data_IF_114084590836
#
_entry.id   IF_114084590836
#
_cell.length_a   1.000
_cell.length_b   1.000
_cell.length_c   1.000
_cell.angle_alpha   90.00
_cell.angle_beta   90.00
_cell.angle_gamma   90.00
#
_symmetry.space_group_name_H-M   'P 1'
#
loop_
_entity.id
_entity.type
_entity.pdbx_description
1 polymer ?
#
# COMPACT_ATOMS: atom_id res chain seq x y z
N UNK A 1 4.65 16.12 -28.16
CA UNK A 1 5.77 16.47 -27.64
C UNK A 1 5.82 15.89 -25.86
N UNK A 2 5.99 14.87 -25.96
CA UNK A 2 6.23 13.93 -24.38
C UNK A 2 7.39 12.84 -24.94
N UNK A 3 8.62 13.33 -24.59
CA UNK A 3 9.74 12.88 -24.40
C UNK A 3 10.51 12.67 -23.12
N UNK A 4 10.01 12.17 -21.93
CA UNK A 4 10.55 12.06 -20.81
C UNK A 4 10.65 10.60 -20.66
N UNK A 5 11.88 10.54 -20.94
CA UNK A 5 12.84 9.31 -20.11
C UNK A 5 12.42 7.76 -20.42
N UNK A 6 12.61 6.86 -21.02
CA UNK A 6 12.62 5.73 -21.44
C UNK A 6 13.62 5.00 -20.53
N UNK A 7 14.18 5.58 -19.35
CA UNK A 7 15.60 5.10 -18.39
C UNK A 7 14.92 4.74 -17.12
N UNK A 8 14.37 4.95 -16.68
CA UNK A 8 13.74 4.53 -15.19
C UNK A 8 12.78 3.38 -15.14
N UNK A 9 13.47 2.58 -15.11
CA UNK A 9 12.70 0.89 -14.44
C UNK A 9 11.79 1.58 -13.74
N UNK A 10 10.25 0.80 -13.63
CA UNK A 10 8.89 1.29 -12.70
C UNK A 10 9.48 0.61 -12.04
N UNK A 11 9.04 0.90 -10.99
CA UNK A 11 9.37 0.44 -9.45
C UNK A 11 8.31 0.50 -8.64
N UNK A 12 7.60 -0.56 -7.54
CA UNK A 12 6.47 -0.12 -6.87
C UNK A 12 7.16 0.54 -5.12
N UNK A 13 8.59 1.02 -5.18
CA UNK A 13 8.85 2.31 -4.45
C UNK A 13 9.13 2.99 -5.34
N UNK A 14 9.38 4.18 -5.38
CA UNK A 14 9.62 5.32 -5.84
C UNK A 14 9.12 5.87 -7.18
N UNK A 15 7.48 5.05 -7.74
CA UNK A 15 6.59 5.32 -8.63
C UNK A 15 5.93 6.69 -7.84
N UNK A 16 5.05 6.84 -8.85
CA UNK A 16 3.55 7.08 -8.63
C UNK A 16 2.50 6.56 -7.97
N UNK A 17 1.02 7.25 -7.60
CA UNK A 17 0.32 5.91 -7.57
C UNK A 17 -0.35 6.11 -8.70
N UNK A 18 -0.66 6.67 -9.61
CA UNK A 18 -0.93 6.43 -10.77
C UNK A 18 -0.13 5.85 -11.61
N UNK A 19 1.11 5.27 -12.07
CA UNK A 19 1.88 4.61 -12.55
C UNK A 19 1.68 3.19 -11.80
N UNK A 20 1.90 3.04 -10.60
CA UNK A 20 1.42 1.51 -9.89
C UNK A 20 -0.40 1.08 -10.13
N UNK A 21 -0.94 2.06 -10.00
CA UNK A 21 -2.10 1.70 -10.55
C UNK A 21 -2.56 1.41 -12.02
N UNK A 22 -1.35 1.87 -12.55
CA UNK A 22 -1.97 1.74 -14.19
C UNK A 22 -1.02 0.32 -14.32
N UNK A 23 -0.05 -0.49 -13.64
CA UNK A 23 0.82 -1.37 -14.34
C UNK A 23 -0.30 -2.87 -13.65
N UNK A 24 -0.94 -2.24 -12.23
CA UNK A 24 -1.27 -3.48 -11.64
C UNK A 24 -2.81 -3.80 -12.48
N UNK A 25 -3.38 -2.60 -12.97
CA UNK A 25 -5.00 -2.80 -13.41
C UNK A 25 -4.79 -4.14 -14.34
N UNK A 26 -4.17 -4.50 -14.82
CA UNK A 26 -3.74 -5.92 -16.15
C UNK A 26 -4.15 -7.22 -14.64
N UNK A 27 -3.70 -7.18 -13.78
CA UNK A 27 -3.45 -8.36 -13.03
C UNK A 27 -4.72 -8.37 -12.21
N UNK A 28 -4.95 -6.81 -11.68
CA UNK A 28 -6.28 -6.74 -10.95
C UNK A 28 -6.96 -5.61 -10.80
N UNK A 29 -7.81 -5.45 -12.19
CA UNK A 29 -8.70 -4.44 -12.92
C UNK A 29 -10.18 -3.89 -11.65
N UNK A 30 -10.12 -4.74 -10.91
CA UNK A 30 -10.70 -4.88 -9.69
C UNK A 30 -10.67 -3.76 -8.38
N UNK A 31 -9.13 -3.38 -8.45
CA UNK A 31 -8.26 -2.94 -7.18
C UNK A 31 -8.36 -1.11 -7.35
N UNK A 32 -9.30 -0.62 -6.60
CA UNK A 32 -9.12 0.59 -6.22
C UNK A 32 -7.93 1.44 -5.53
N UNK A 33 -7.12 0.38 -5.32
CA UNK A 33 -6.10 0.44 -4.41
C UNK A 33 -5.13 -0.08 -4.64
N UNK A 34 -3.52 1.03 -4.63
CA UNK A 34 -2.22 0.13 -4.77
C UNK A 34 -2.23 -1.54 -4.14
N UNK A 35 -1.94 -2.26 -5.22
CA UNK A 35 -1.27 -3.91 -4.31
C UNK A 35 -0.98 -3.66 -3.21
N UNK A 36 0.09 -3.08 -3.17
CA UNK A 36 1.43 -3.12 -2.30
C UNK A 36 0.87 -2.27 -0.82
N UNK A 37 0.03 -1.80 -0.76
CA UNK A 37 -0.39 -0.77 0.13
C UNK A 37 -1.61 -1.53 0.95
N UNK A 38 -2.18 -2.29 0.13
CA UNK A 38 -3.51 -3.66 0.49
C UNK A 38 -2.76 -5.04 0.72
N UNK A 39 -1.75 -5.55 0.44
CA UNK A 39 -0.93 -6.27 0.96
C UNK A 39 -0.10 -5.83 1.99
N UNK A 40 0.30 -4.90 2.16
CA UNK A 40 0.94 -4.69 3.92
C UNK A 40 0.58 -4.46 4.54
N UNK A 41 -0.60 -3.67 4.14
CA UNK A 41 -2.01 -4.04 5.08
C UNK A 41 -2.72 -4.96 6.08
N UNK A 42 -2.88 -5.73 4.66
CA UNK A 42 -3.51 -6.88 5.49
C UNK A 42 -2.29 -7.74 6.15
N UNK A 43 -1.03 -7.90 5.54
CA UNK A 43 0.12 -8.37 6.48
C UNK A 43 0.85 -8.05 7.95
N UNK A 44 0.53 -6.79 8.09
CA UNK A 44 0.85 -6.45 9.35
C UNK A 44 -0.47 -6.70 9.97
N UNK A 45 -1.80 -6.58 9.96
CA UNK A 45 -2.67 -7.78 10.58
C UNK A 45 -2.70 -9.00 10.91
N UNK A 46 -2.44 -9.64 9.70
CA UNK A 46 -2.57 -10.85 9.74
C UNK A 46 -1.30 -11.47 10.82
N UNK A 47 -0.03 -10.38 11.05
CA UNK A 47 1.20 -10.99 11.67
C UNK A 47 0.62 -10.23 13.05
N UNK A 48 -0.36 -9.68 13.67
CA UNK A 48 -0.86 -9.61 14.65
C UNK A 48 -0.50 -8.17 15.16
N UNK A 49 -0.18 -7.27 14.12
CA UNK A 49 -0.14 -6.02 14.49
C UNK A 49 -0.50 -4.81 15.51
N UNK A 50 -1.85 -5.35 15.82
CA UNK A 50 -2.70 -4.82 16.74
C UNK A 50 -2.53 -4.42 18.04
N UNK A 51 -1.69 -6.18 18.13
CA UNK A 51 -1.25 -6.25 19.56
C UNK A 51 0.02 -6.32 19.77
N UNK A 52 0.83 -6.18 18.77
CA UNK A 52 2.54 -5.78 18.79
C UNK A 52 2.80 -4.63 19.83
N UNK A 53 3.77 -4.62 20.33
CA UNK A 53 4.21 -3.58 21.16
C UNK A 53 5.14 -2.40 19.99
N UNK A 54 4.70 -1.25 20.01
CA UNK A 54 5.55 0.06 19.51
C UNK A 54 5.16 -0.26 17.96
N UNK A 55 3.68 -1.31 17.61
CA UNK A 55 3.73 -1.31 16.14
C UNK A 55 3.73 0.38 15.20
N UNK A 56 4.70 0.34 14.10
CA UNK A 56 5.22 1.49 13.54
C UNK A 56 6.18 2.23 14.46
N UNK A 57 6.09 2.32 14.92
CA UNK A 57 7.40 2.91 16.06
C UNK A 57 9.12 1.93 16.22
N UNK A 58 9.09 0.95 16.47
CA UNK A 58 10.13 0.16 16.28
C UNK A 58 10.42 -0.17 14.87
N UNK A 59 11.61 0.18 14.41
CA UNK A 59 12.63 -0.25 13.36
C UNK A 59 12.69 -1.88 13.62
N UNK A 60 12.06 -2.37 12.00
CA UNK A 60 12.92 -3.58 11.88
C UNK A 60 14.11 -3.99 11.31
N UNK A 61 14.56 -5.13 11.36
CA UNK A 61 15.87 -5.76 10.78
C UNK A 61 16.11 -4.72 9.32
N UNK A 62 16.77 -4.30 8.83
CA UNK A 62 17.10 -3.62 7.91
C UNK A 62 17.61 -4.39 6.76
N UNK A 63 18.22 -5.21 7.01
CA UNK A 63 18.70 -6.63 5.76
C UNK A 63 17.44 -7.29 5.39
N UNK A 64 16.53 -7.50 6.09
CA UNK A 64 14.91 -8.01 6.12
C UNK A 64 14.41 -7.11 5.04
N UNK A 65 14.42 -5.96 5.31
CA UNK A 65 13.33 -4.76 4.69
C UNK A 65 13.91 -4.88 3.28
N UNK A 66 15.71 -4.76 3.23
CA UNK A 66 16.13 -4.89 1.70
C UNK A 66 15.89 -5.79 1.17
N UNK A 67 15.74 -7.01 1.39
CA UNK A 67 15.44 -8.39 0.80
C UNK A 67 13.75 -8.24 0.34
N UNK A 68 13.12 -8.41 1.38
CA UNK A 68 11.92 -8.73 0.87
C UNK A 68 10.83 -7.02 -0.17
N UNK A 69 12.01 -5.94 0.19
CA UNK A 69 11.54 -4.76 -1.17
C UNK A 69 12.09 -5.10 -2.11
N UNK A 70 13.16 -6.09 -2.46
CA UNK A 70 13.77 -6.44 -3.34
C UNK A 70 12.58 -7.59 -4.20
N UNK A 71 12.41 -8.35 -3.16
CA UNK A 71 11.19 -9.19 -3.80
C UNK A 71 10.23 -8.81 -4.43
N UNK A 72 9.44 -7.05 -3.58
CA UNK A 72 8.50 -6.91 -3.94
C UNK A 72 8.20 -6.28 -5.70
N UNK A 73 9.75 -5.49 -5.64
CA UNK A 73 10.02 -5.45 -6.73
C UNK A 73 10.08 -6.15 -7.68
N UNK A 74 10.43 -7.37 -7.58
CA UNK A 74 10.52 -8.30 -8.12
C UNK A 74 9.24 -9.04 -8.81
N UNK A 75 8.27 -8.56 -8.06
CA UNK A 75 6.86 -9.17 -8.24
C UNK A 75 6.52 -8.33 -9.20
N UNK A 76 6.64 -7.14 -8.43
CA UNK A 76 5.71 -5.66 -9.44
C UNK A 76 6.67 -5.57 -11.00
N UNK A 77 7.88 -6.17 -10.95
CA UNK A 77 8.24 -6.29 -12.51
C UNK A 77 7.30 -7.52 -13.21
N UNK A 78 6.87 -8.31 -12.60
CA UNK A 78 5.74 -9.39 -13.56
C UNK A 78 5.02 -8.92 -13.75
N UNK A 79 4.01 -7.58 -13.17
CA UNK A 79 2.92 -7.07 -13.65
C UNK A 79 3.55 -6.30 -14.84
N UNK A 80 4.72 -6.31 -15.25
CA UNK A 80 4.72 -5.42 -16.81
C UNK A 80 5.03 -5.95 -17.60
N UNK A 81 4.72 -7.14 -18.33
CA UNK A 81 4.51 -7.17 -19.56
C UNK A 81 3.60 -6.91 -20.36
N UNK A 82 3.98 -5.60 -20.70
CA UNK A 82 3.01 -4.35 -21.80
C UNK A 82 3.99 -4.54 -23.48
N UNK A 83 3.04 -5.05 -24.45
CA UNK A 83 2.94 -4.62 -25.72
C UNK A 83 4.45 -3.40 -25.95
N UNK A 84 5.20 -3.82 -26.41
CA UNK A 84 5.97 -3.14 -27.42
C UNK A 84 5.41 -2.66 -28.90
N UNK A 85 4.55 -1.14 -28.71
CA UNK A 85 4.59 -0.15 -30.07
C UNK A 85 5.73 -0.23 -30.11
N UNK A 86 5.87 -0.57 -31.75
CA UNK A 86 6.85 0.12 -32.58
C UNK A 86 6.62 2.02 -33.02
N UNK A 87 7.27 2.78 -32.68
CA UNK A 87 6.75 4.10 -32.88
C UNK A 87 7.00 4.83 -34.31
N UNK A 88 7.02 3.75 -35.16
CA UNK A 88 7.42 3.55 -36.91
C UNK A 88 6.50 3.70 -37.87
N UNK A 89 5.13 2.94 -37.48
CA UNK A 89 4.46 2.60 -38.40
C UNK A 89 2.77 3.63 -38.25
N UNK A 90 3.62 4.73 -38.55
CA UNK A 90 2.48 5.89 -39.13
C UNK A 90 3.18 5.67 -40.68
N UNK A 91 2.81 5.30 -41.73
CA UNK A 91 2.96 5.62 -42.99
C UNK A 91 2.23 3.97 -44.01
N UNK A 92 1.02 4.60 -44.49
CA UNK A 92 0.80 3.91 -45.47
C UNK A 92 1.17 2.39 -45.87
N UNK A 93 0.16 1.54 -45.86
CA UNK A 93 -0.81 1.19 -47.00
C UNK A 93 -1.59 -0.26 -46.11
N UNK A 94 -2.85 -0.83 -46.69
CA UNK A 94 -3.69 -1.71 -47.00
C UNK A 94 -2.57 -3.05 -47.05
N UNK A 95 -2.58 -3.81 -46.74
CA UNK A 95 -3.03 -5.12 -46.79
C UNK A 95 -3.18 -6.41 -45.57
N UNK A 96 -3.82 -7.10 -45.24
CA UNK A 96 -3.98 -8.51 -44.58
C UNK A 96 -3.08 -9.20 -44.31
N UNK A 97 -2.19 -9.26 -43.24
CA UNK A 97 -1.85 -10.76 -42.60
C UNK A 97 -1.35 -10.61 -41.38
N UNK A 98 -1.72 -10.83 -40.37
CA UNK A 98 -1.34 -11.10 -38.89
C UNK A 98 -0.01 -10.86 -38.60
N UNK A 99 0.10 -9.63 -37.79
CA UNK A 99 1.03 -9.42 -36.97
C UNK A 99 1.02 -9.85 -35.17
N UNK A 100 1.81 -11.18 -35.47
CA UNK A 100 1.70 -12.39 -33.89
C UNK A 100 2.48 -10.87 -32.84
N UNK A 101 2.12 -10.44 -32.13
CA UNK A 101 2.08 -9.43 -31.30
C UNK A 101 3.66 -9.82 -30.31
N UNK A 102 5.03 -9.52 -30.31
CA UNK A 102 5.71 -10.19 -29.72
C UNK A 102 6.30 -9.22 -28.35
N UNK A 103 5.79 -10.26 -27.48
CA UNK A 103 5.62 -9.79 -25.91
C UNK A 103 7.61 -9.74 -25.70
N UNK A 104 8.19 -9.15 -25.28
CA UNK A 104 9.44 -9.15 -24.74
C UNK A 104 9.46 -9.11 -22.90
N UNK A 105 9.80 -10.37 -22.83
CA UNK A 105 10.53 -10.53 -21.25
C UNK A 105 11.48 -9.60 -20.91
N UNK A 106 11.27 -8.62 -20.03
CA UNK A 106 12.56 -7.86 -20.09
C UNK A 106 13.41 -8.42 -19.38
N UNK A 107 13.11 -9.31 -17.98
CA UNK A 107 14.04 -9.85 -17.15
C UNK A 107 13.25 -11.47 -16.99
N UNK A 108 14.13 -12.66 -17.01
CA UNK A 108 13.45 -13.90 -16.84
C UNK A 108 13.64 -13.73 -14.51
N UNK A 109 12.00 -14.71 -14.45
CA UNK A 109 11.81 -14.32 -12.69
C UNK A 109 13.29 -14.79 -12.00
N UNK A 110 12.82 -14.46 -11.06
CA UNK A 110 14.30 -14.97 -10.25
C UNK A 110 14.87 -16.41 -9.79
N UNK A 111 15.69 -16.63 -9.15
CA UNK A 111 16.15 -18.16 -9.25
C UNK A 111 15.27 -18.86 -7.88
N UNK A 112 14.45 -20.11 -8.38
CA UNK A 112 13.98 -20.41 -7.08
C UNK A 112 12.34 -19.91 -7.50
N UNK A 113 12.08 -19.21 -8.81
CA UNK A 113 10.50 -18.62 -8.52
C UNK A 113 9.84 -19.43 -9.38
N UNK A 114 10.90 -20.54 -10.42
CA UNK A 114 9.96 -21.55 -10.94
C UNK A 114 10.51 -23.20 -11.13
N UNK A 115 10.13 -24.01 -10.55
CA UNK A 115 10.52 -25.03 -10.68
C UNK A 115 9.94 -25.88 -11.99
N UNK A 116 9.99 -25.11 -13.18
CA UNK A 116 9.53 -25.50 -14.97
C UNK A 116 10.53 -26.26 -15.14
N UNK A 117 11.99 -26.47 -14.29
CA UNK A 117 12.82 -27.03 -15.35
C UNK A 117 13.38 -28.35 -14.23
N UNK A 118 12.20 -29.22 -13.59
CA UNK A 118 12.53 -30.84 -13.52
C UNK A 118 11.77 -31.68 -14.21
N UNK A 119 11.97 -31.21 -15.60
CA UNK A 119 11.56 -33.02 -16.06
C UNK A 119 10.75 -33.69 -15.68
N UNK A 120 9.54 -34.33 -16.88
CA UNK A 120 8.68 -35.23 -16.69
C UNK A 120 9.13 -36.17 -16.01
N UNK A 121 9.46 -37.02 -14.62
CA UNK A 121 9.75 -38.07 -14.46
C UNK A 121 8.59 -38.60 -13.47
N UNK A 122 7.29 -39.19 -13.83
CA UNK A 122 6.60 -40.00 -13.08
C UNK A 122 6.95 -40.69 -11.76
N UNK A 123 6.51 -39.98 -10.42
CA UNK A 123 6.74 -41.10 -9.24
C UNK A 123 5.29 -41.94 -9.33
N UNK A 124 5.27 -43.41 -9.74
CA UNK A 124 4.77 -44.15 -9.61
C UNK A 124 3.93 -44.18 -7.99
N UNK A 125 3.03 -44.63 -7.34
CA UNK A 125 1.98 -44.56 -6.59
C UNK A 125 2.83 -45.07 -4.99
N UNK A 126 2.78 -44.26 -3.85
CA UNK A 126 1.97 -45.52 -3.12
C UNK A 126 1.84 -44.46 -1.61
N UNK A 127 0.54 -45.18 -1.06
CA UNK A 127 0.15 -44.75 0.09
C UNK A 127 0.31 -43.52 1.54
N UNK A 128 -0.19 -42.81 1.92
CA UNK A 128 -1.19 -42.78 3.05
C UNK A 128 -1.54 -41.63 3.57
N UNK A 129 -3.12 -41.42 3.56
CA UNK A 129 -3.96 -40.89 4.09
C UNK A 129 -3.55 -40.55 5.86
N UNK A 130 -3.46 -39.41 5.98
CA UNK A 130 -4.05 -38.83 7.34
C UNK A 130 -4.72 -37.61 7.28
N UNK A 131 -5.67 -37.25 7.34
CA UNK A 131 -6.60 -36.37 8.17
C UNK A 131 -6.29 -35.59 9.36
N UNK A 132 -5.95 -34.69 9.69
CA UNK A 132 -5.94 -33.80 10.69
C UNK A 132 -7.00 -32.73 10.42
N UNK A 133 -8.02 -32.64 11.25
CA UNK A 133 -9.23 -31.81 11.39
C UNK A 133 -8.90 -30.67 12.19
N UNK A 134 -9.47 -29.62 11.77
CA UNK A 134 -9.75 -28.60 12.15
C UNK A 134 -9.19 -27.81 13.49
N UNK A 135 -8.54 -26.66 13.19
CA UNK A 135 -8.08 -25.29 13.78
C UNK A 135 -9.11 -24.48 13.37
N UNK A 136 -9.80 -23.92 13.33
CA UNK A 136 -10.53 -22.95 13.27
C UNK A 136 -9.79 -21.04 14.05
N UNK A 137 -8.59 -20.87 13.14
CA UNK A 137 -8.43 -19.77 13.85
C UNK A 137 -9.21 -18.75 13.45
N UNK A 138 -9.62 -17.56 14.38
CA UNK A 138 -10.58 -16.54 14.28
C UNK A 138 -9.14 -15.94 13.98
N UNK A 139 -8.58 -15.45 12.66
CA UNK A 139 -8.47 -14.61 12.25
C UNK A 139 -8.79 -13.16 13.19
N UNK A 140 -7.50 -12.22 12.97
CA UNK A 140 -8.39 -11.02 13.19
C UNK A 140 -8.27 -10.08 12.04
N UNK A 141 -9.65 -10.24 11.58
CA UNK A 141 -9.62 -9.73 9.94
C UNK A 141 -10.00 -7.99 10.25
N UNK A 142 -9.35 -7.87 9.56
CA UNK A 142 -9.29 -6.16 9.26
C UNK A 142 -10.64 -5.69 8.89
N UNK A 143 -11.00 -4.55 9.33
CA UNK A 143 -12.53 -4.59 8.63
C UNK A 143 -12.63 -4.59 7.18
N UNK A 144 -13.31 -5.33 6.42
CA UNK A 144 -13.46 -5.13 5.05
C UNK A 144 -14.24 -4.02 4.87
N UNK A 145 -13.74 -3.26 4.34
CA UNK A 145 -14.46 -2.12 3.69
C UNK A 145 -14.17 -1.88 2.11
N UNK A 146 -14.58 -2.84 1.25
CA UNK A 146 -14.81 -3.06 0.00
C UNK A 146 -15.00 -2.18 -1.13
N UNK A 147 -15.85 -0.78 -0.58
CA UNK A 147 -15.85 0.20 -1.03
C UNK A 147 -14.54 0.82 -1.53
N UNK A 148 -13.83 0.62 -0.32
CA UNK A 148 -12.49 1.44 -0.26
C UNK A 148 -11.85 0.71 -1.25
N UNK A 149 -11.32 -0.64 -1.13
CA UNK A 149 -10.57 -1.32 -1.87
C UNK A 149 -11.04 -1.76 -3.41
N UNK A 150 -11.86 -1.71 -3.36
CA UNK A 150 -12.41 -2.65 -4.39
C UNK A 150 -12.71 -4.06 -4.28
N UNK A 151 -13.71 -4.71 -5.05
CA UNK A 151 -13.86 -6.66 -4.84
C UNK A 151 -12.38 -7.19 -4.71
N UNK A 152 -12.06 -8.46 -3.68
CA UNK A 152 -10.78 -8.69 -3.57
C UNK A 152 -11.00 -10.08 -2.69
N UNK A 153 -10.01 -10.73 -2.93
CA UNK A 153 -10.27 -11.88 -2.06
C UNK A 153 -8.58 -12.24 -1.35
N UNK A 154 -8.74 -11.99 0.07
CA UNK A 154 -7.01 -12.45 0.22
C UNK A 154 -7.10 -13.98 0.26
N UNK A 155 -5.29 -14.66 -0.32
CA UNK A 155 -4.32 -13.74 -0.72
C UNK A 155 -4.71 -12.62 -1.99
N UNK A 156 -4.23 -11.61 -2.19
CA UNK A 156 -4.40 -10.97 -3.26
C UNK A 156 -3.35 -12.00 -4.77
N UNK A 157 -4.73 -12.49 -5.48
CA UNK A 157 -4.42 -13.54 -6.44
C UNK A 157 -4.10 -12.62 -8.15
N UNK A 158 -3.41 -12.77 -8.47
CA UNK A 158 -3.80 -12.44 -10.13
C UNK A 158 -4.75 -13.07 -10.74
N UNK A 159 -5.77 -12.06 -11.69
CA UNK A 159 -6.61 -12.81 -12.50
C UNK A 159 -5.95 -13.71 -13.40
N UNK A 160 -6.37 -15.14 -13.64
CA UNK A 160 -5.87 -15.52 -15.24
C UNK A 160 -6.55 -14.65 -16.39
N UNK A 161 -5.53 -14.38 -17.00
CA UNK A 161 -5.18 -13.35 -18.23
C UNK A 161 -6.28 -14.20 -19.45
N UNK A 162 -7.25 -13.33 -19.47
CA UNK A 162 -7.89 -14.06 -20.81
C UNK A 162 -7.48 -13.76 -22.11
N UNK A 163 -6.42 -13.28 -22.60
CA UNK A 163 -5.32 -13.18 -23.65
C UNK A 163 -4.43 -14.35 -23.22
N UNK A 164 -4.42 -15.41 -24.86
CA UNK A 164 -3.17 -16.16 -24.79
C UNK A 164 -2.01 -15.55 -24.93
N UNK A 165 -1.23 -15.27 -24.39
CA UNK A 165 0.27 -14.74 -24.02
C UNK A 165 0.73 -15.63 -25.10
N UNK A 166 1.83 -15.21 -25.96
CA UNK A 166 2.49 -15.94 -27.08
C UNK A 166 3.87 -16.80 -25.78
N UNK A 167 4.08 -18.30 -26.47
CA UNK A 167 5.06 -18.57 -25.91
C UNK A 167 6.50 -18.07 -25.05
N UNK A 168 6.36 -18.07 -24.32
CA UNK A 168 7.89 -17.60 -23.57
C UNK A 168 7.26 -16.41 -22.91
N UNK A 169 6.64 -16.59 -21.72
CA UNK A 169 7.01 -15.18 -20.88
C UNK A 169 7.38 -16.56 -19.46
N UNK A 170 8.48 -16.58 -18.71
CA UNK A 170 8.53 -17.39 -17.48
C UNK A 170 7.78 -16.40 -16.61
N UNK A 171 6.14 -16.36 -16.83
CA UNK A 171 5.32 -16.22 -15.56
C UNK A 171 5.51 -17.16 -14.60
N UNK A 172 6.25 -16.79 -13.45
CA UNK A 172 5.58 -18.02 -12.12
C UNK A 172 4.21 -18.56 -12.33
N UNK A 173 4.13 -19.51 -12.76
CA UNK A 173 2.51 -19.91 -12.25
C UNK A 173 1.95 -18.91 -10.93
N UNK A 174 0.71 -18.74 -11.14
CA UNK A 174 -0.15 -18.15 -10.10
C UNK A 174 0.22 -18.85 -8.85
N UNK A 175 -0.10 -20.21 -9.05
CA UNK A 175 0.02 -20.85 -7.68
C UNK A 175 1.46 -20.90 -6.48
N UNK A 176 2.50 -20.43 -7.70
CA UNK A 176 3.92 -20.13 -6.77
C UNK A 176 3.80 -18.94 -6.76
N UNK A 177 2.96 -17.74 -6.45
CA UNK A 177 2.97 -16.67 -6.05
C UNK A 177 3.45 -16.90 -4.61
N UNK A 178 4.09 -15.69 -3.71
CA UNK A 178 4.31 -15.51 -2.62
C UNK A 178 2.80 -14.84 -2.20
N UNK A 179 2.23 -15.69 -1.22
CA UNK A 179 0.72 -15.01 -1.06
C UNK A 179 0.92 -14.20 0.22
N UNK A 180 2.21 -14.16 1.19
CA UNK A 180 2.05 -13.48 2.40
C UNK A 180 4.19 -13.02 2.53
N UNK A 181 3.78 -12.30 3.08
CA UNK A 181 5.91 -11.99 3.73
C UNK A 181 6.36 -13.33 3.62
N UNK A 182 5.83 -14.47 4.95
CA UNK A 182 7.07 -15.87 5.02
C UNK A 182 7.00 -16.53 3.75
N UNK A 183 5.83 -16.25 2.54
CA UNK A 183 6.28 -17.40 1.37
C UNK A 183 7.66 -16.52 0.17
N UNK A 184 7.43 -15.08 0.93
CA UNK A 184 8.26 -14.63 -0.10
C UNK A 184 9.86 -14.93 0.60
N UNK A 185 9.72 -15.14 1.54
CA UNK A 185 11.06 -15.18 2.65
C UNK A 185 11.47 -16.38 2.31
N UNK A 186 10.87 -17.98 1.85
CA UNK A 186 10.80 -18.81 1.95
C UNK A 186 11.70 -19.03 0.43
N UNK A 187 11.18 -18.26 -0.42
CA UNK A 187 11.88 -18.34 -1.80
C UNK A 187 13.14 -17.34 -1.87
N UNK A 188 13.43 -16.66 -0.93
CA UNK A 188 15.17 -16.22 -0.75
C UNK A 188 15.81 -17.26 -0.29
N UNK A 189 17.04 -17.68 -1.56
CA UNK A 189 18.61 -18.73 -1.32
C UNK A 189 19.31 -18.61 -0.07
N UNK A 190 18.63 -17.87 1.34
CA UNK A 190 19.62 -17.44 2.47
C UNK A 190 18.54 -18.55 3.68
N UNK A 191 19.89 -17.97 4.89
CA UNK A 191 19.65 -18.95 6.09
C UNK A 191 19.28 -17.86 7.19
N UNK A 192 17.73 -17.47 6.21
CA UNK A 192 16.58 -16.76 7.44
C UNK A 192 15.92 -17.57 7.74
N UNK A 193 15.69 -17.34 9.62
CA UNK A 193 14.87 -17.96 10.25
C UNK A 193 13.08 -17.39 10.10
N UNK A 194 12.50 -18.26 10.09
CA UNK A 194 10.71 -17.71 9.58
C UNK A 194 10.63 -16.93 10.72
N UNK A 195 11.28 -17.17 12.20
CA UNK A 195 10.67 -16.08 13.31
C UNK A 195 11.35 -15.13 12.99
N UNK A 196 11.58 -14.21 12.07
CA UNK A 196 12.04 -12.63 11.61
C UNK A 196 11.34 -12.52 10.82
N UNK A 197 9.75 -12.78 10.77
CA UNK A 197 8.92 -12.10 9.78
C UNK A 197 7.88 -12.10 10.08
N UNK A 198 7.99 -10.53 11.17
CA UNK A 198 7.03 -10.15 12.20
C UNK A 198 6.26 -8.40 11.33
N UNK A 199 5.25 -7.94 12.35
CA UNK A 199 4.54 -6.97 12.15
C UNK A 199 5.39 -5.72 12.14
N UNK A 200 6.59 -5.63 12.33
CA UNK A 200 7.43 -4.53 12.33
C UNK A 200 8.14 -4.08 10.53
N UNK A 201 7.60 -5.77 10.58
CA UNK A 201 8.55 -5.50 8.83
C UNK A 201 7.81 -5.26 7.97
N UNK A 202 6.25 -5.47 8.24
CA UNK A 202 5.37 -5.13 7.17
C UNK A 202 4.59 -3.86 7.76
N UNK A 203 5.11 -3.19 9.07
CA UNK A 203 5.05 -1.80 9.51
C UNK A 203 6.21 -1.26 8.41
N UNK A 204 7.32 -1.44 8.99
CA UNK A 204 8.38 -0.78 8.15
C UNK A 204 8.51 -0.94 6.82
N UNK A 205 8.18 -1.83 5.74
CA UNK A 205 7.39 -1.78 4.16
C UNK A 205 6.63 -1.06 4.18
N UNK A 206 5.70 -0.92 4.64
CA UNK A 206 4.04 0.24 4.53
C UNK A 206 5.16 1.84 4.89
N UNK A 207 5.73 1.98 5.71
CA UNK A 207 6.38 3.40 6.04
C UNK A 207 7.22 3.34 5.03
N UNK A 208 8.29 3.01 4.27
CA UNK A 208 8.76 2.93 3.67
C UNK A 208 8.60 2.84 2.02
N UNK A 209 7.29 2.24 1.99
CA UNK A 209 6.49 2.69 0.23
C UNK A 209 5.44 3.95 0.67
N UNK A 210 5.26 4.15 1.69
CA UNK A 210 4.88 5.67 1.68
C UNK A 210 5.55 7.05 1.22
N UNK A 211 6.54 6.99 2.35
CA UNK A 211 7.90 7.78 2.41
C UNK A 211 8.69 7.58 1.11
N UNK A 212 8.42 6.64 0.43
CA UNK A 212 8.60 7.10 -0.97
C UNK A 212 8.58 7.02 -2.17
N UNK A 213 7.03 7.09 -2.09
CA UNK A 213 5.89 7.68 -3.34
C UNK A 213 6.35 9.16 -4.06
N UNK A 214 7.10 8.89 -5.43
CA UNK A 214 6.91 10.12 -6.08
C UNK A 214 6.98 11.19 -6.10
N UNK A 215 5.43 11.31 -5.25
CA UNK A 215 4.93 12.37 -4.61
C UNK A 215 4.01 12.58 -3.27
N UNK A 216 4.54 12.73 -2.29
CA UNK A 216 3.96 12.51 -1.07
C UNK A 216 2.26 12.58 -1.11
N UNK A 217 1.73 11.39 -0.10
CA UNK A 217 0.46 11.37 -0.03
C UNK A 217 -0.63 12.58 0.24
N UNK A 218 -0.05 13.51 1.07
CA UNK A 218 -0.64 14.93 1.31
C UNK A 218 0.34 15.42 0.27
N UNK A 219 -0.79 16.81 -0.54
CA UNK A 219 -0.02 17.24 -2.12
C UNK A 219 0.90 18.63 -1.28
N UNK A 220 1.96 18.91 -1.78
CA UNK A 220 2.81 19.81 -0.71
C UNK A 220 2.23 21.44 -0.74
N UNK A 221 0.94 21.78 -2.06
CA UNK A 221 0.12 22.70 -2.22
C UNK A 221 -0.60 22.95 -1.13
N UNK A 222 -1.06 21.78 -0.22
CA UNK A 222 -2.45 21.51 0.53
C UNK A 222 -1.69 21.59 1.94
N UNK A 223 -0.04 21.55 2.16
CA UNK A 223 0.33 20.79 3.48
C UNK A 223 0.32 22.41 4.35
N UNK A 224 0.66 23.48 4.16
CA UNK A 224 0.78 24.56 4.45
C UNK A 224 -1.16 24.94 4.96
N UNK A 225 -1.49 24.94 4.26
CA UNK A 225 -3.29 24.76 5.36
C UNK A 225 -3.56 23.87 5.95
N UNK A 226 -3.29 22.89 6.21
CA UNK A 226 -3.12 21.27 6.81
C UNK A 226 -2.78 22.02 8.23
N UNK A 227 -1.84 22.06 8.30
CA UNK A 227 -0.89 22.60 9.45
C UNK A 227 -1.38 23.37 10.09
N UNK A 228 -1.54 24.71 9.25
CA UNK A 228 -2.37 25.91 10.19
C UNK A 228 -3.88 25.44 10.49
N UNK A 229 -5.19 24.61 9.86
CA UNK A 229 -6.04 24.13 9.96
C UNK A 229 -5.70 23.49 11.42
N UNK A 230 -4.61 22.72 11.58
CA UNK A 230 -4.55 21.65 12.12
C UNK A 230 -4.16 22.61 13.66
N UNK A 231 -3.75 23.78 13.84
CA UNK A 231 -2.79 24.33 14.81
C UNK A 231 -4.45 24.81 15.38
N UNK A 232 -5.34 25.35 14.67
CA UNK A 232 -6.88 26.23 15.04
C UNK A 232 -7.35 25.21 15.68
N UNK A 233 -7.40 23.68 15.26
CA UNK A 233 -8.32 22.60 15.60
C UNK A 233 -7.85 22.43 17.16
N UNK A 234 -6.13 22.19 17.23
CA UNK A 234 -5.78 22.09 18.50
C UNK A 234 -6.10 23.01 20.18
N UNK A 235 -6.29 23.98 19.32
CA UNK A 235 -6.57 25.41 20.06
C UNK A 235 -7.98 24.86 20.65
N UNK A 236 -9.13 24.68 19.89
CA UNK A 236 -10.43 24.24 19.99
C UNK A 236 -10.39 23.12 21.30
N UNK A 237 -10.11 22.39 20.16
CA UNK A 237 -9.82 20.76 21.49
C UNK A 237 -9.39 20.94 22.36
N UNK A 238 -8.46 22.13 23.05
CA UNK A 238 -8.04 22.46 24.22
C UNK A 238 -8.90 23.66 25.49
N UNK A 239 -9.81 24.43 24.32
CA UNK A 239 -10.92 25.41 25.08
C UNK A 239 -12.53 24.22 25.43
N UNK A 240 -12.85 23.19 24.24
CA UNK A 240 -13.65 22.74 24.43
C UNK A 240 -13.85 21.52 26.04
N UNK A 241 -12.38 21.44 26.49
CA UNK A 241 -11.98 20.96 27.64
C UNK A 241 -12.16 21.81 28.85
N UNK A 242 -12.41 22.80 28.08
CA UNK A 242 -12.73 24.01 29.62
C UNK A 242 -13.92 24.68 29.91
N UNK A 243 -14.47 24.93 28.38
CA UNK A 243 -15.92 25.67 28.11
C UNK A 243 -16.98 24.29 27.92
N UNK A 244 -18.43 23.82 28.81
CA UNK A 244 -19.13 23.49 28.49
C UNK A 244 -20.12 24.25 28.14
N UNK A 245 -20.74 24.09 26.78
CA UNK A 245 -21.85 25.20 26.33
C UNK A 245 -20.55 26.90 26.06
N UNK A 246 -21.23 26.76 24.28
CA UNK A 246 -21.60 28.02 23.76
C UNK A 246 -21.99 27.67 22.22
N UNK A 247 -22.76 27.21 22.27
CA UNK A 247 -23.73 26.91 20.68
C UNK A 247 -23.83 28.58 19.51
N UNK A 248 -22.91 28.68 18.75
CA UNK A 248 -22.87 29.60 17.66
C UNK A 248 -22.50 29.08 16.53
N UNK A 249 -22.90 29.83 15.69
CA UNK A 249 -23.04 28.96 14.04
C UNK A 249 -22.07 29.19 13.56
N UNK A 250 -20.70 28.51 14.43
CA UNK A 250 -19.12 28.92 13.34
C UNK A 250 -18.96 27.45 12.74
N UNK A 251 -18.44 27.01 12.13
CA UNK A 251 -18.05 25.42 11.82
C UNK A 251 -17.00 25.25 12.68
N UNK A 252 -17.27 24.18 12.93
CA UNK A 252 -16.20 23.65 14.27
C UNK A 252 -14.65 23.44 13.20
N UNK A 253 -13.61 24.18 14.24
CA UNK A 253 -12.40 24.08 13.60
C UNK A 253 -11.97 22.50 13.17
N UNK A 254 -11.64 21.39 14.16
CA UNK A 254 -11.62 20.47 14.12
C UNK A 254 -12.19 19.65 12.50
N UNK A 255 -13.82 19.86 12.29
CA UNK A 255 -14.38 19.32 11.45
C UNK A 255 -13.68 19.89 9.95
N UNK A 256 -13.03 21.57 10.12
CA UNK A 256 -13.11 21.81 8.79
C UNK A 256 -11.29 21.52 8.93
N UNK A 257 -10.63 21.25 9.96
CA UNK A 257 -9.10 20.40 9.73
C UNK A 257 -9.40 18.84 8.68
N UNK A 258 -10.90 18.20 9.12
CA UNK A 258 -10.80 16.91 8.25
C UNK A 258 -11.08 16.73 7.58
N UNK A 259 -12.37 18.30 6.92
CA UNK A 259 -12.71 17.81 5.64
C UNK A 259 -11.23 18.75 4.18
N UNK A 260 -10.64 18.83 5.04
CA UNK A 260 -9.26 19.10 3.65
C UNK A 260 -8.92 17.88 3.00
N UNK A 261 -9.13 16.86 3.78
CA UNK A 261 -8.97 15.54 2.93
C UNK A 261 -9.93 15.55 1.20
N UNK A 262 -10.93 16.16 1.34
CA UNK A 262 -11.86 16.51 0.21
C UNK A 262 -11.28 17.20 -1.18
N UNK A 263 -9.86 17.96 -0.46
CA UNK A 263 -9.08 18.71 -1.77
C UNK A 263 -8.02 18.17 -2.50
N UNK A 264 -8.04 16.60 -1.46
CA UNK A 264 -6.80 15.67 -1.83
C UNK A 264 -7.07 15.28 -3.42
N UNK A 265 -6.72 15.23 -4.42
CA UNK A 265 -7.25 14.08 -5.48
C UNK A 265 -7.87 12.82 -5.13
N UNK A 266 -8.59 12.36 -6.16
CA UNK A 266 -9.09 10.94 -5.24
C UNK A 266 -8.44 10.00 -5.21
N UNK A 267 -7.35 9.57 -5.70
CA UNK A 267 -6.62 8.19 -5.82
C UNK A 267 -5.50 8.51 -4.67
N UNK A 268 -4.71 9.36 -3.84
CA UNK A 268 -4.01 10.05 -3.05
C UNK A 268 -5.35 10.07 -1.93
N UNK A 269 -6.35 10.63 -1.95
CA UNK A 269 -7.78 10.70 -0.99
C UNK A 269 -7.74 9.60 -0.80
N UNK A 270 -8.50 8.42 -1.60
CA UNK A 270 -8.26 7.16 -1.11
C UNK A 270 -7.69 6.14 -0.74
N UNK A 271 -6.33 6.11 -0.98
CA UNK A 271 -5.14 5.78 -0.29
C UNK A 271 -4.78 6.40 1.05
N UNK A 272 -5.05 7.47 1.38
CA UNK A 272 -5.44 8.27 2.64
C UNK A 272 -5.97 7.99 3.54
N UNK A 273 -7.84 7.67 3.03
CA UNK A 273 -8.73 7.11 3.71
C UNK A 273 -8.49 5.75 4.27
N UNK A 274 -7.62 4.63 3.22
CA UNK A 274 -7.36 3.40 3.69
C UNK A 274 -6.18 3.11 4.82
N UNK A 275 -5.32 4.12 5.06
CA UNK A 275 -4.28 4.36 5.94
C UNK A 275 -4.94 4.58 7.44
N UNK A 276 -5.43 6.01 7.11
CA UNK A 276 -6.29 6.46 8.18
C UNK A 276 -7.32 5.35 9.24
N UNK A 277 -8.01 4.69 8.06
CA UNK A 277 -9.14 3.59 8.42
C UNK A 277 -7.84 2.44 9.35
N UNK A 278 -6.47 2.17 8.86
CA UNK A 278 -5.93 1.43 9.52
C UNK A 278 -5.37 1.96 10.78
N UNK A 279 -4.72 3.12 11.17
CA UNK A 279 -4.70 3.84 12.25
C UNK A 279 -5.84 4.14 13.24
N UNK A 280 -6.52 3.99 12.75
CA UNK A 280 -8.38 4.34 13.41
C UNK A 280 -8.32 2.71 14.71
N UNK A 281 -7.84 2.00 13.49
CA UNK A 281 -8.22 0.39 13.90
C UNK A 281 -6.92 0.30 15.02
N UNK A 282 -5.96 0.60 14.48
CA UNK A 282 -4.38 0.26 15.52
C UNK A 282 -4.83 0.87 16.43
N UNK A 283 -5.68 2.32 16.86
CA UNK A 283 -5.74 3.02 17.95
C UNK A 283 -6.60 2.70 18.92
N UNK A 284 -7.60 1.51 18.39
CA UNK A 284 -8.95 0.99 19.26
C UNK A 284 -8.46 1.17 20.73
N UNK A 285 -8.99 1.60 22.09
CA UNK A 285 -8.81 1.35 23.17
C UNK A 285 -7.99 -0.21 23.86
N UNK A 286 -8.83 -1.14 22.93
CA UNK A 286 -8.51 -2.66 23.34
C UNK A 286 -7.13 -2.78 22.43
N UNK A 287 -6.64 -2.45 21.52
CA UNK A 287 -5.19 -2.49 20.55
C UNK A 287 -3.88 -1.50 21.22
N UNK A 288 -4.70 -0.21 21.22
CA UNK A 288 -3.98 0.66 22.69
C UNK A 288 -3.22 0.23 23.60
N UNK A 289 -4.13 -0.14 24.23
CA UNK A 289 -3.80 -0.84 25.82
C UNK A 289 -2.45 -2.02 25.78
N UNK A 290 -2.51 -2.75 24.63
CA UNK A 290 -1.19 -3.95 24.44
C UNK A 290 -0.07 -3.08 23.50
N UNK A 291 -0.50 -2.65 22.38
CA UNK A 291 0.46 -2.01 21.29
C UNK A 291 1.61 -0.78 22.19
N UNK A 292 0.77 -0.10 22.76
CA UNK A 292 1.28 1.16 23.55
C UNK A 292 1.31 1.88 22.81
N UNK A 293 0.48 2.18 21.66
CA UNK A 293 0.50 3.00 20.32
C UNK A 293 -1.12 3.38 20.20
N UNK A 294 -1.31 4.42 20.97
CA UNK A 294 -2.09 5.75 21.19
C UNK A 294 -2.27 6.78 19.91
N UNK A 295 -3.10 7.74 18.99
CA UNK A 295 -3.53 8.07 18.20
C UNK A 295 -2.16 9.39 18.01
N UNK A 296 -1.78 9.74 19.01
CA UNK A 296 -0.60 10.67 19.00
C UNK A 296 0.92 10.16 18.64
N UNK A 297 0.76 9.10 19.29
CA UNK A 297 1.95 7.75 18.91
C UNK A 297 2.25 7.49 17.34
N UNK A 298 0.72 6.83 16.93
CA UNK A 298 0.83 6.64 15.56
C UNK A 298 1.25 7.73 14.65
N UNK A 299 0.54 8.62 14.75
CA UNK A 299 0.73 9.94 14.04
C UNK A 299 2.24 10.74 14.03
N UNK A 300 2.70 10.92 15.14
CA UNK A 300 4.57 10.94 15.49
C UNK A 300 5.23 10.03 14.18
N UNK A 301 5.12 8.93 14.27
CA UNK A 301 5.41 7.90 13.26
C UNK A 301 5.02 8.25 11.81
N UNK A 302 3.76 8.06 11.71
CA UNK A 302 3.43 8.11 9.93
C UNK A 302 3.91 9.53 9.55
N UNK A 303 3.05 10.75 10.39
CA UNK A 303 3.46 12.03 9.57
C UNK A 303 4.15 12.20 8.57
N UNK A 304 5.94 12.02 9.00
CA UNK A 304 7.08 12.43 8.66
C UNK A 304 7.03 11.25 6.49
N UNK A 305 6.26 10.43 6.58
CA UNK A 305 5.77 9.53 5.63
C UNK A 305 4.65 10.29 4.91
N UNK A 306 4.04 11.35 5.09
CA UNK A 306 2.89 11.44 4.01
C UNK A 306 2.81 12.85 3.65
N UNK A 307 4.10 13.69 4.63
CA UNK A 307 3.95 15.49 3.82
C UNK A 307 6.18 14.93 3.48
N UNK A 308 6.20 15.97 2.32
CA UNK A 308 7.28 16.33 2.78
C UNK A 308 7.82 17.65 2.68
N UNK A 309 8.72 17.96 3.48
CA UNK A 309 9.11 19.33 4.01
C UNK A 309 9.58 20.40 2.37
N UNK A 310 8.73 21.29 2.41
CA UNK A 310 8.82 22.33 1.24
C UNK A 310 9.75 23.25 1.22
N UNK A 311 10.31 22.94 2.29
CA UNK A 311 12.00 24.10 3.00
C UNK A 311 13.12 23.42 3.14
N UNK A 312 14.39 23.94 3.04
CA UNK A 312 15.59 23.05 3.47
C UNK A 312 15.81 23.80 4.69
N UNK A 313 15.32 25.32 5.27
CA UNK A 313 15.51 25.49 6.18
C UNK A 313 15.59 25.13 7.94
N UNK A 314 16.50 24.85 7.94
CA UNK A 314 16.19 23.75 9.64
C UNK A 314 15.33 24.02 11.19
N UNK A 315 15.33 25.69 10.43
CA UNK A 315 14.11 26.26 11.74
C UNK A 315 12.65 25.67 11.47
N UNK A 316 12.90 26.22 10.08
CA UNK A 316 11.14 25.84 9.55
C UNK A 316 10.57 24.45 9.70
N UNK A 317 11.77 23.58 9.41
CA UNK A 317 11.44 22.37 9.18
C UNK A 317 10.70 22.08 10.59
N UNK A 318 11.92 22.11 11.95
CA UNK A 318 11.56 21.75 13.15
C UNK A 318 10.03 22.24 13.82
N UNK A 319 10.01 23.29 13.23
CA UNK A 319 8.68 24.24 13.52
C UNK A 319 7.21 23.68 12.99
N UNK A 320 7.51 22.87 11.61
CA UNK A 320 6.45 21.96 10.99
C UNK A 320 6.14 20.74 11.67
N UNK A 321 7.29 20.25 12.60
CA UNK A 321 6.66 18.43 12.86
C UNK A 321 5.59 18.59 14.06
N UNK A 322 5.48 19.62 14.83
CA UNK A 322 3.95 19.64 16.01
C UNK A 322 3.20 19.56 14.98
N UNK A 323 2.76 20.78 13.66
CA UNK A 323 1.34 20.76 13.33
C UNK A 323 1.09 19.47 12.12
N UNK A 324 2.18 19.23 12.30
CA UNK A 324 2.29 17.56 10.72
C UNK A 324 1.55 16.64 11.51
N UNK A 325 2.13 16.48 12.83
CA UNK A 325 2.00 15.33 13.62
C UNK A 325 0.15 15.68 13.94
N UNK A 326 0.35 16.78 14.09
CA UNK A 326 -0.97 17.10 14.94
C UNK A 326 -2.04 16.52 14.14
N UNK A 327 -1.80 17.74 12.46
CA UNK A 327 -3.27 17.00 11.45
C UNK A 327 -3.35 15.92 11.14
N UNK A 328 -2.08 14.93 11.05
CA UNK A 328 -2.57 13.28 11.13
C UNK A 328 -3.39 13.07 12.47
N UNK A 329 -2.83 12.96 13.77
CA UNK A 329 -3.19 13.16 14.96
C UNK A 329 -5.54 13.19 14.64
N UNK A 330 -5.43 14.25 14.24
CA UNK A 330 -6.80 15.26 14.28
C UNK A 330 -7.70 14.24 13.18
N UNK A 331 -6.79 13.57 12.17
CA UNK A 331 -7.32 12.71 11.05
C UNK A 331 -7.50 11.14 11.86
N UNK A 332 -6.66 10.71 12.68
CA UNK A 332 -6.76 9.10 13.07
C UNK A 332 -8.05 10.19 13.91
N UNK A 333 -8.30 10.67 15.15
CA UNK A 333 -9.66 11.08 15.68
C UNK A 333 -10.57 11.41 15.75
N UNK A 334 -10.54 11.66 14.52
CA UNK A 334 -12.11 12.81 14.32
C UNK A 334 -12.44 12.36 12.59
N UNK A 335 -11.68 11.64 12.40
CA UNK A 335 -12.02 11.35 10.36
C UNK A 335 -12.93 10.43 10.60
N UNK A 336 -14.42 10.84 9.79
CA UNK A 336 -15.00 9.84 9.75
C UNK A 336 -14.56 9.42 7.83
N UNK A 337 -14.16 8.07 8.34
CA UNK A 337 -13.41 7.51 6.67
C UNK A 337 -15.23 7.00 6.04
N UNK A 338 -15.77 6.57 6.43
CA UNK A 338 -17.19 5.95 5.85
C UNK A 338 -17.76 7.54 5.50
N UNK A 339 -18.15 8.29 5.92
CA UNK A 339 -18.61 9.23 5.44
C UNK A 339 -17.53 10.20 4.17
N UNK A 340 -16.26 10.29 4.32
CA UNK A 340 -15.40 10.66 3.41
C UNK A 340 -15.33 9.63 2.05
N UNK A 341 -15.20 8.52 2.28
CA UNK A 341 -15.53 7.66 1.58
C UNK A 341 -16.72 7.13 0.50
N UNK A 342 -18.05 7.75 1.15
CA UNK A 342 -19.16 7.88 0.28
C UNK A 342 -19.01 9.16 -0.58
N UNK A 343 -18.59 9.94 -0.11
CA UNK A 343 -18.49 11.36 -0.97
C UNK A 343 -17.81 11.21 -2.23
N UNK A 344 -16.29 10.64 -1.50
CA UNK A 344 -15.22 10.40 -2.46
C UNK A 344 -15.79 9.27 -3.93
N UNK A 345 -16.66 8.68 -3.43
CA UNK A 345 -17.72 7.49 -4.24
C UNK A 345 -18.74 8.57 -5.12
N UNK A 346 -19.31 9.14 -4.23
CA UNK A 346 -20.33 10.08 -5.21
C UNK A 346 -19.62 11.09 -6.23
N UNK A 347 -18.36 11.61 -5.80
CA UNK A 347 -17.26 12.49 -6.64
C UNK A 347 -16.73 11.86 -7.76
N UNK A 348 -16.96 10.45 -8.07
CA UNK A 348 -15.78 9.67 -8.84
C UNK A 348 -17.27 9.20 -9.85
N UNK A 349 -18.61 9.71 -9.52
CA UNK A 349 -19.69 9.27 -10.44
C UNK A 349 -20.03 9.94 -10.94
#
# INVERSE_FOLDING_TARGET
MFHKDFILKPCVFGSSLEEIMQIQSYEFPHLKLPWIQLFLTEELIRLGGARTEGILRVSPDLDMVTEIRCQLEKLFEVFRVVYGCDPETCSNNSDETSGVDRLRIVRSPPSGWSYSTRSLELPTDTTNDTSYPGRSHSSASFPEISQLTGEYSWPLLPMPSSAVLPEYVLLTPASHWPRNLMDMMKHCAGEFSAHQVDAHLAAGLLKLWLRELAEPLIPAELQPLCLKTACEAEMCESQNIRSGNMEGTRADPIQTCCQLVRKIPSLKRRSLLHLIFLLQHLSKREHAAVSLMDPRNLATVIAPNLMRAGTTDPRELLENIRPQTLFVRLLITHLDVELELSQLITDER
#
